data_IF_915228903802
#
_entry.id   IF_915228903802
#
_cell.length_a   1.000
_cell.length_b   1.000
_cell.length_c   1.000
_cell.angle_alpha   90.00
_cell.angle_beta   90.00
_cell.angle_gamma   90.00
#
_symmetry.space_group_name_H-M   'P 1'
#
loop_
_entity.id
_entity.type
_entity.pdbx_description
1 polymer ?
#
# COMPACT_ATOMS: atom_id res chain seq x y z
N UNK A 1 -5.84 -25.01 -25.60
CA UNK A 1 -4.63 -23.67 -25.43
C UNK A 1 -4.67 -22.70 -24.46
N UNK A 2 -3.79 -22.64 -23.79
CA UNK A 2 -3.10 -21.89 -22.71
C UNK A 2 -3.41 -20.46 -22.76
N UNK A 3 -3.83 -19.66 -22.17
CA UNK A 3 -4.06 -18.48 -21.41
C UNK A 3 -2.23 -17.78 -20.75
N UNK A 4 -1.81 -17.77 -21.95
CA UNK A 4 0.02 -17.36 -21.61
C UNK A 4 -0.61 -15.99 -21.20
N UNK A 5 -0.80 -15.31 -19.82
CA UNK A 5 -0.84 -14.18 -19.20
C UNK A 5 0.44 -13.35 -19.24
N UNK A 6 0.31 -12.12 -20.50
CA UNK A 6 1.48 -11.26 -20.50
C UNK A 6 2.06 -10.62 -19.66
N UNK A 7 3.10 -11.32 -19.19
CA UNK A 7 4.21 -10.25 -18.13
C UNK A 7 4.37 -9.51 -18.96
N UNK A 8 4.41 -8.51 -18.50
CA UNK A 8 5.32 -7.35 -19.40
C UNK A 8 6.85 -7.58 -19.72
N UNK A 9 7.35 -7.33 -20.56
CA UNK A 9 8.52 -7.38 -20.76
C UNK A 9 9.58 -7.11 -20.02
N UNK A 10 10.98 -7.26 -19.97
CA UNK A 10 12.06 -6.92 -18.29
C UNK A 10 12.33 -5.61 -19.40
N UNK A 11 12.92 -5.14 -20.80
CA UNK A 11 12.60 -3.58 -21.64
C UNK A 11 11.33 -2.80 -21.06
N UNK A 12 10.46 -3.25 -21.00
CA UNK A 12 8.57 -2.47 -20.73
C UNK A 12 8.88 -2.45 -19.00
N UNK A 13 9.25 -2.90 -18.29
CA UNK A 13 9.25 -2.58 -17.06
C UNK A 13 11.21 -1.63 -16.71
N UNK A 14 11.83 -1.88 -17.51
CA UNK A 14 13.35 -0.79 -17.27
C UNK A 14 12.67 0.26 -17.83
N UNK A 15 11.55 0.34 -19.36
CA UNK A 15 11.39 2.02 -19.47
C UNK A 15 10.42 2.47 -18.97
N UNK A 16 9.73 1.81 -18.15
CA UNK A 16 8.41 2.17 -16.42
C UNK A 16 9.36 2.75 -15.36
N UNK A 17 10.29 1.93 -14.82
CA UNK A 17 11.46 2.27 -13.55
C UNK A 17 11.88 3.79 -14.02
N UNK A 18 12.46 3.90 -15.61
CA UNK A 18 13.19 5.13 -15.84
C UNK A 18 12.73 6.04 -16.26
N UNK A 19 11.43 6.05 -15.98
CA UNK A 19 10.10 7.13 -16.59
C UNK A 19 10.23 7.61 -14.79
N UNK A 20 9.99 6.83 -14.03
CA UNK A 20 9.81 7.11 -12.18
C UNK A 20 10.97 7.95 -11.82
N UNK A 21 12.32 7.98 -13.09
CA UNK A 21 13.43 8.73 -12.60
C UNK A 21 13.06 10.63 -13.49
N UNK A 22 11.92 10.39 -14.31
CA UNK A 22 12.20 11.50 -15.11
C UNK A 22 11.18 12.55 -13.82
N UNK A 23 11.30 14.20 -14.40
CA UNK A 23 10.54 14.76 -13.65
C UNK A 23 9.15 14.90 -14.25
N UNK A 24 8.09 13.79 -14.15
CA UNK A 24 6.57 13.79 -14.99
C UNK A 24 5.61 14.59 -14.94
N UNK A 25 5.67 15.36 -16.09
CA UNK A 25 4.42 16.43 -16.25
C UNK A 25 2.74 16.35 -15.34
N UNK A 26 2.66 17.14 -14.91
CA UNK A 26 1.19 17.13 -14.14
C UNK A 26 -0.20 15.80 -15.09
N UNK A 27 0.10 16.03 -16.73
CA UNK A 27 -0.78 15.24 -17.01
C UNK A 27 -0.44 13.99 -17.57
N UNK A 28 0.75 13.87 -17.07
CA UNK A 28 1.77 12.62 -17.68
C UNK A 28 1.19 11.77 -15.94
N UNK A 29 1.33 12.02 -14.83
CA UNK A 29 1.18 11.60 -13.43
C UNK A 29 -0.47 11.44 -13.36
N UNK A 30 -1.47 11.99 -14.29
CA UNK A 30 -2.72 11.81 -14.39
C UNK A 30 -2.55 10.56 -15.28
N UNK A 31 -2.03 10.04 -16.26
CA UNK A 31 -1.88 9.53 -16.92
C UNK A 31 -0.99 7.80 -16.21
N UNK A 32 0.05 8.16 -15.14
CA UNK A 32 1.07 7.29 -14.81
C UNK A 32 -0.12 6.36 -13.82
N UNK A 33 -1.53 6.86 -13.43
CA UNK A 33 -2.32 5.86 -12.79
C UNK A 33 -3.08 5.70 -13.94
N UNK A 34 -3.03 5.83 -14.88
CA UNK A 34 -3.49 4.88 -16.33
C UNK A 34 -4.94 5.87 -16.12
N UNK A 35 -5.66 5.68 -17.70
CA UNK A 35 -7.09 6.17 -18.07
C UNK A 35 -7.76 4.66 -17.90
N UNK A 36 -9.04 4.69 -17.18
CA UNK A 36 -9.35 3.77 -16.86
C UNK A 36 -9.86 3.15 -18.33
N UNK A 37 -9.84 2.00 -19.00
CA UNK A 37 -10.46 1.67 -20.14
C UNK A 37 -11.86 1.86 -19.82
N UNK A 38 -12.40 1.77 -21.26
CA UNK A 38 -14.33 1.31 -21.31
C UNK A 38 -14.47 0.58 -20.61
N UNK A 39 -13.96 -0.88 -21.19
CA UNK A 39 -13.89 -2.39 -20.98
C UNK A 39 -13.72 -2.75 -19.33
N UNK A 40 -12.67 -2.13 -18.90
CA UNK A 40 -12.37 -1.85 -16.99
C UNK A 40 -13.72 -1.24 -16.41
N UNK A 41 -14.23 -0.26 -16.91
CA UNK A 41 -15.36 0.75 -16.21
C UNK A 41 -16.76 -0.27 -16.34
N UNK A 42 -16.80 -0.68 -17.72
CA UNK A 42 -18.22 -1.72 -17.67
C UNK A 42 -18.14 -2.83 -17.14
N UNK A 43 -16.55 -3.49 -16.90
CA UNK A 43 -16.37 -4.60 -15.56
C UNK A 43 -16.95 -4.40 -14.27
N UNK A 44 -16.14 -3.19 -13.67
CA UNK A 44 -16.60 -2.62 -12.40
C UNK A 44 -17.93 -2.27 -12.41
N UNK A 45 -18.66 -1.58 -13.06
CA UNK A 45 -20.23 -1.48 -13.09
C UNK A 45 -20.93 -2.82 -13.02
N UNK A 46 -20.53 -3.69 -13.88
CA UNK A 46 -20.87 -4.95 -13.52
C UNK A 46 -20.79 -5.76 -12.31
N UNK A 47 -19.48 -5.35 -11.47
CA UNK A 47 -19.39 -5.94 -10.39
C UNK A 47 -20.23 -5.12 -9.64
N UNK A 48 -20.33 -4.28 -9.47
CA UNK A 48 -20.64 -3.27 -8.42
C UNK A 48 -22.63 -3.50 -8.74
N UNK A 49 -23.13 -3.35 -9.56
CA UNK A 49 -24.19 -3.63 -10.19
C UNK A 49 -25.15 -4.78 -9.62
N UNK A 50 -24.53 -6.05 -9.41
CA UNK A 50 -25.27 -7.57 -9.04
C UNK A 50 -24.79 -7.55 -7.59
N UNK A 51 -25.77 -8.80 -6.88
CA UNK A 51 -24.87 -9.47 -6.03
C UNK A 51 -24.54 -11.05 -6.95
N UNK A 52 -23.32 -10.99 -8.06
CA UNK A 52 -22.39 -11.46 -8.21
C UNK A 52 -21.55 -12.27 -7.55
N UNK A 53 -21.75 -13.60 -7.60
CA UNK A 53 -20.83 -14.42 -6.21
C UNK A 53 -19.74 -14.36 -7.69
N UNK A 54 -18.55 -13.07 -7.12
CA UNK A 54 -17.08 -13.12 -7.51
C UNK A 54 -16.41 -14.18 -6.90
N UNK A 55 -15.97 -14.52 -7.62
CA UNK A 55 -14.99 -16.04 -7.91
C UNK A 55 -13.76 -15.49 -6.65
N UNK A 56 -13.45 -16.08 -5.44
CA UNK A 56 -13.28 -15.90 -4.50
C UNK A 56 -10.75 -15.33 -5.16
N UNK A 57 -10.96 -14.28 -5.06
CA UNK A 57 -9.42 -14.08 -5.40
C UNK A 57 -8.43 -14.45 -4.34
N UNK A 58 -8.53 -15.86 -4.64
CA UNK A 58 -7.67 -16.42 -3.35
C UNK A 58 -5.72 -15.93 -4.11
N UNK A 59 -5.24 -15.84 -3.02
CA UNK A 59 -3.68 -15.52 -3.28
C UNK A 59 -3.15 -16.02 -1.36
N UNK A 60 -1.83 -16.19 -1.77
CA UNK A 60 -1.34 -16.67 -0.37
C UNK A 60 -1.56 -15.54 0.52
N UNK A 61 -2.71 -16.26 1.74
CA UNK A 61 -2.61 -15.09 2.80
C UNK A 61 -3.81 -13.79 3.02
N UNK A 62 -4.30 -13.49 1.42
CA UNK A 62 -5.40 -12.88 1.18
C UNK A 62 -6.26 -13.39 0.26
N UNK A 63 -7.75 -13.14 0.59
CA UNK A 63 -8.59 -13.76 -0.30
C UNK A 63 -9.44 -12.33 -0.07
N UNK A 64 -10.37 -11.99 -1.27
CA UNK A 64 -11.15 -11.51 -1.42
C UNK A 64 -12.51 -11.72 -2.36
N UNK A 65 -13.84 -11.49 -1.85
CA UNK A 65 -14.97 -12.18 -1.87
C UNK A 65 -15.70 -10.87 -2.92
N UNK A 66 -16.98 -10.95 -3.41
CA UNK A 66 -17.98 -9.99 -3.91
C UNK A 66 -18.34 -8.90 -3.12
N UNK A 67 -18.45 -9.37 -1.80
CA UNK A 67 -19.00 -8.74 -1.29
C UNK A 67 -17.93 -7.28 -0.48
N UNK A 68 -17.10 -8.06 -0.38
CA UNK A 68 -15.18 -6.77 0.02
C UNK A 68 -15.25 -6.28 -1.37
N UNK A 69 -15.39 -6.79 -2.36
CA UNK A 69 -15.28 -5.71 -3.67
C UNK A 69 -16.61 -4.87 -3.53
N UNK A 70 -17.40 -4.88 -2.98
CA UNK A 70 -18.56 -4.04 -3.09
C UNK A 70 -18.29 -2.83 -2.39
N UNK A 71 -17.48 -2.99 -1.52
CA UNK A 71 -16.80 -1.90 -0.44
C UNK A 71 -16.19 -0.94 -1.28
N UNK A 72 -15.60 -1.18 -2.32
CA UNK A 72 -15.02 -0.33 -3.22
C UNK A 72 -16.27 0.86 -3.91
N UNK A 73 -17.40 0.83 -3.44
CA UNK A 73 -18.10 1.52 -4.20
C UNK A 73 -17.83 3.05 -3.72
N UNK A 74 -19.01 3.91 -4.34
CA UNK A 74 -18.36 5.35 -3.73
C UNK A 74 -18.03 6.05 -2.77
N UNK A 75 -18.73 4.77 -1.98
CA UNK A 75 -19.56 5.47 -0.70
C UNK A 75 -18.98 4.65 0.45
N UNK A 76 -18.38 3.18 0.05
CA UNK A 76 -17.79 2.02 0.57
C UNK A 76 -17.12 2.29 1.82
N UNK A 77 -16.81 1.90 2.94
CA UNK A 77 -15.86 1.59 3.96
C UNK A 77 -14.98 0.31 3.61
N UNK A 78 -13.72 0.51 3.24
CA UNK A 78 -13.00 -0.55 2.75
C UNK A 78 -12.84 -1.52 4.07
N UNK A 79 -12.58 -2.63 3.93
CA UNK A 79 -12.65 -3.98 4.99
C UNK A 79 -11.00 -4.22 4.71
N UNK A 80 -10.73 -4.70 5.72
CA UNK A 80 -9.44 -5.67 5.97
C UNK A 80 -8.74 -6.32 4.62
N UNK A 81 -9.68 -7.04 4.19
CA UNK A 81 -9.35 -8.10 2.95
C UNK A 81 -9.13 -7.10 1.79
N UNK A 82 -9.62 -6.04 1.35
CA UNK A 82 -9.26 -5.46 0.41
C UNK A 82 -8.13 -4.57 0.72
N UNK A 83 -7.53 -3.87 1.57
CA UNK A 83 -6.81 -3.24 2.31
C UNK A 83 -5.71 -4.30 1.98
N UNK A 84 -5.84 -5.33 2.62
CA UNK A 84 -4.52 -6.27 2.37
C UNK A 84 -4.10 -6.66 1.15
N UNK A 85 -5.55 -7.36 0.11
CA UNK A 85 -5.03 -7.37 -0.69
C UNK A 85 -4.48 -6.44 -2.09
N UNK A 86 -4.83 -5.20 -1.34
CA UNK A 86 -4.19 -4.71 -1.81
C UNK A 86 -2.47 -3.90 -1.77
N UNK A 87 -2.39 -4.17 -0.42
CA UNK A 87 -0.84 -4.36 0.00
C UNK A 87 -0.23 -5.51 -0.97
N UNK A 88 -0.56 -6.36 -1.02
CA UNK A 88 0.01 -7.16 -1.67
C UNK A 88 0.32 -6.80 -2.67
N UNK A 89 -0.75 -6.58 -3.74
CA UNK A 89 -0.97 -6.22 -4.62
C UNK A 89 0.83 -5.40 -4.89
N UNK A 90 0.91 -4.40 -4.29
CA UNK A 90 1.96 -3.58 -4.02
C UNK A 90 3.31 -3.96 -3.70
N UNK A 91 2.68 -5.13 -3.32
CA UNK A 91 4.47 -5.82 -3.09
C UNK A 91 4.84 -6.63 -4.25
N UNK A 92 3.72 -6.96 -4.90
CA UNK A 92 4.20 -7.55 -6.23
C UNK A 92 4.81 -6.78 -7.23
N UNK A 93 3.78 -5.67 -7.28
CA UNK A 93 4.55 -4.43 -8.47
C UNK A 93 5.85 -4.09 -8.07
N UNK A 94 6.18 -3.91 -6.40
CA UNK A 94 7.49 -3.80 -5.98
C UNK A 94 8.69 -4.74 -6.83
N UNK A 95 8.07 -5.74 -6.76
CA UNK A 95 8.81 -6.99 -6.52
C UNK A 95 9.27 -7.37 -8.36
N UNK A 96 8.65 -6.43 -9.04
CA UNK A 96 8.61 -6.36 -10.45
C UNK A 96 9.44 -5.07 -10.92
N UNK A 97 9.31 -4.20 -10.26
CA UNK A 97 9.98 -2.85 -10.49
C UNK A 97 11.20 -3.24 -10.32
N UNK A 98 11.83 -3.52 -9.01
CA UNK A 98 13.36 -4.12 -8.55
C UNK A 98 13.64 -5.17 -9.47
N UNK A 99 13.22 -6.10 -9.64
CA UNK A 99 13.81 -7.13 -10.63
C UNK A 99 14.43 -5.96 -11.94
N UNK A 100 13.75 -5.48 -12.60
CA UNK A 100 13.81 -4.38 -13.60
C UNK A 100 15.02 -2.91 -13.55
N UNK A 101 14.90 -2.50 -12.17
CA UNK A 101 16.82 -2.30 -11.86
C UNK A 101 17.24 -2.53 -10.36
N UNK A 102 18.28 -3.14 -10.41
CA UNK A 102 19.35 -3.66 -9.50
C UNK A 102 19.49 -2.76 -8.48
N UNK A 103 19.99 -1.53 -9.12
CA UNK A 103 19.85 -0.72 -7.70
C UNK A 103 19.11 -0.59 -6.63
N UNK A 104 17.58 -0.43 -7.32
CA UNK A 104 16.40 -0.21 -6.60
C UNK A 104 16.63 -1.03 -5.24
N UNK A 105 16.41 -0.38 -3.69
CA UNK A 105 15.88 -1.80 -2.81
C UNK A 105 14.63 -1.69 -3.01
N UNK A 106 14.16 -3.00 -2.10
CA UNK A 106 12.88 -3.27 -2.56
C UNK A 106 11.86 -2.62 -1.16
N UNK A 107 10.79 -2.60 -1.56
CA UNK A 107 9.73 -2.07 -0.17
C UNK A 107 9.24 -2.95 0.26
N UNK A 108 8.29 -3.24 1.79
CA UNK A 108 7.73 -4.33 2.09
C UNK A 108 6.84 -3.77 2.33
N UNK A 109 5.51 -4.29 2.29
CA UNK A 109 3.81 -4.22 3.14
C UNK A 109 3.64 -5.27 3.93
N UNK A 110 3.30 -4.81 5.11
CA UNK A 110 2.96 -5.65 6.24
C UNK A 110 1.56 -5.35 5.96
N UNK A 111 0.07 -6.59 6.32
CA UNK A 111 -1.25 -6.46 6.35
C UNK A 111 -1.40 -5.89 7.46
N UNK A 112 -2.82 -5.14 7.49
CA UNK A 112 -3.35 -4.74 9.14
C UNK A 112 -3.44 -5.02 10.28
N UNK A 113 -3.20 -6.71 9.86
CA UNK A 113 -2.63 -7.78 11.43
C UNK A 113 -1.63 -7.31 11.86
N UNK A 114 -0.61 -6.34 11.37
CA UNK A 114 0.80 -6.14 11.81
C UNK A 114 0.78 -5.26 13.35
N UNK A 115 -0.39 -4.26 13.24
CA UNK A 115 -0.72 -3.20 14.44
C UNK A 115 -1.69 -4.28 15.56
N UNK A 116 -2.32 -4.86 14.96
CA UNK A 116 -3.16 -5.38 15.32
C UNK A 116 -2.54 -6.57 17.02
N UNK A 117 -1.36 -7.03 15.79
CA UNK A 117 -0.73 -7.70 16.63
C UNK A 117 0.30 -7.45 17.84
N UNK A 118 1.07 -6.36 16.98
CA UNK A 118 2.07 -5.49 17.96
C UNK A 118 1.42 -4.63 18.59
N UNK A 119 0.26 -4.46 19.02
CA UNK A 119 -0.62 -3.86 20.39
C UNK A 119 -1.67 -4.73 20.54
N UNK A 120 -1.11 -5.48 21.00
CA UNK A 120 -2.56 -6.68 21.44
C UNK A 120 -2.96 -5.85 22.75
N UNK A 121 -4.70 -5.69 22.78
CA UNK A 121 -5.19 -5.23 23.94
C UNK A 121 -4.76 -3.93 24.42
N UNK A 122 -3.81 -3.33 23.59
CA UNK A 122 -3.58 -1.90 24.15
C UNK A 122 -2.28 -2.08 24.51
N UNK A 123 -1.17 -3.10 24.85
CA UNK A 123 -0.04 -3.46 25.13
C UNK A 123 1.18 -3.78 24.04
N UNK A 124 2.30 -3.25 23.89
CA UNK A 124 2.97 -3.34 23.06
C UNK A 124 3.71 -4.79 23.17
N UNK A 125 3.53 -6.04 22.07
CA UNK A 125 3.80 -7.50 22.09
C UNK A 125 4.59 -7.94 20.70
N UNK A 126 6.01 -7.40 21.08
CA UNK A 126 7.08 -7.35 20.27
C UNK A 126 6.95 -9.50 19.63
N UNK A 127 7.17 -10.43 20.66
CA UNK A 127 6.67 -11.45 19.99
C UNK A 127 5.82 -12.58 19.23
N UNK A 128 4.71 -11.33 18.94
CA UNK A 128 3.54 -11.67 18.26
C UNK A 128 3.82 -11.71 16.56
N UNK A 129 4.95 -10.34 16.50
CA UNK A 129 5.31 -10.15 15.33
C UNK A 129 6.63 -10.63 14.67
N UNK A 130 7.96 -10.86 15.80
CA UNK A 130 8.88 -10.99 15.53
C UNK A 130 9.07 -12.51 14.59
N UNK A 131 8.34 -12.95 14.13
CA UNK A 131 8.32 -14.23 13.39
C UNK A 131 7.93 -13.42 12.01
N UNK A 132 7.84 -12.26 11.75
CA UNK A 132 6.87 -11.94 10.13
C UNK A 132 8.16 -11.25 9.28
N UNK A 133 8.88 -11.47 9.70
CA UNK A 133 10.72 -10.79 8.87
C UNK A 133 11.40 -12.09 9.04
N UNK A 134 11.23 -13.45 8.96
CA UNK A 134 11.74 -14.44 9.58
C UNK A 134 12.51 -14.75 8.08
N UNK A 135 12.50 -14.36 6.92
CA UNK A 135 12.50 -14.77 5.65
C UNK A 135 13.17 -13.46 4.82
N UNK A 136 13.20 -12.35 5.27
CA UNK A 136 13.87 -11.17 5.63
C UNK A 136 14.47 -10.29 6.32
N UNK A 137 15.33 -9.46 6.16
CA UNK A 137 15.88 -8.40 6.67
C UNK A 137 15.42 -7.15 6.58
N UNK A 138 14.41 -6.58 7.16
CA UNK A 138 13.57 -5.49 7.37
C UNK A 138 14.81 -4.64 7.12
N UNK A 139 15.70 -3.92 7.82
CA UNK A 139 16.89 -2.85 7.59
C UNK A 139 17.53 -3.07 6.08
N UNK A 140 17.64 -4.09 5.07
CA UNK A 140 17.54 -3.93 3.66
C UNK A 140 16.71 -3.12 2.80
N UNK A 141 14.86 -3.18 3.72
CA UNK A 141 14.58 -2.52 2.75
C UNK A 141 14.52 -1.24 2.08
N UNK A 142 13.97 -0.69 1.04
CA UNK A 142 13.93 0.85 1.59
C UNK A 142 13.12 1.49 1.98
N UNK A 143 11.56 1.32 1.94
CA UNK A 143 10.64 1.41 2.79
C UNK A 143 10.13 0.03 3.66
N UNK A 144 9.19 0.22 4.64
CA UNK A 144 7.98 -0.75 4.93
C UNK A 144 7.08 0.09 5.44
N UNK A 145 5.67 -0.26 4.89
CA UNK A 145 4.44 -0.13 5.27
C UNK A 145 3.52 -1.01 5.84
N UNK A 146 3.06 -0.52 6.54
CA UNK A 146 1.93 -0.90 7.90
C UNK A 146 0.68 -0.52 7.71
N UNK A 147 -0.29 -0.69 7.39
CA UNK A 147 -2.14 -0.08 7.61
C UNK A 147 -2.46 -0.29 8.84
N UNK A 148 -2.92 0.50 9.29
CA UNK A 148 -3.51 0.49 10.89
C UNK A 148 -4.88 0.77 10.76
N UNK A 149 -5.61 -0.23 11.68
CA UNK A 149 -7.14 0.04 11.35
C UNK A 149 -7.43 0.87 12.74
N UNK A 150 -7.56 2.31 13.04
CA UNK A 150 -7.82 2.81 14.12
C UNK A 150 -9.00 2.34 14.92
N UNK A 151 -9.38 1.64 15.72
CA UNK A 151 -10.56 1.37 16.79
C UNK A 151 -11.79 0.84 15.65
N UNK A 152 -11.02 -0.13 14.89
CA UNK A 152 -11.98 -0.32 13.43
C UNK A 152 -12.94 0.10 13.14
N UNK A 153 -12.31 1.73 12.67
CA UNK A 153 -13.65 2.77 12.51
C UNK A 153 -12.79 3.34 11.52
N UNK A 154 -10.88 3.18 11.34
CA UNK A 154 -10.37 4.36 10.73
C UNK A 154 -9.09 3.66 10.44
N UNK A 155 -8.63 4.16 8.85
CA UNK A 155 -7.39 3.20 8.27
C UNK A 155 -6.67 4.91 7.91
N UNK A 156 -5.27 4.24 8.53
CA UNK A 156 -4.02 5.34 8.77
C UNK A 156 -2.98 4.03 7.71
N UNK A 157 -1.94 4.63 7.73
CA UNK A 157 -0.67 4.34 6.92
C UNK A 157 0.61 4.84 8.16
N UNK A 158 1.36 3.90 8.40
CA UNK A 158 2.68 4.17 8.79
C UNK A 158 3.73 3.83 7.94
N UNK A 159 4.67 4.59 7.41
CA UNK A 159 5.73 3.77 6.85
C UNK A 159 7.30 4.08 7.45
N UNK A 160 8.05 3.49 7.14
CA UNK A 160 9.51 3.18 7.71
C UNK A 160 10.06 4.12 6.25
N UNK A 161 11.07 4.78 6.45
CA UNK A 161 12.47 5.09 5.35
C UNK A 161 13.38 4.82 6.03
N UNK A 162 14.23 3.48 5.62
CA UNK A 162 15.09 3.32 6.43
C UNK A 162 16.47 3.76 5.93
N UNK A 163 16.46 4.48 5.10
CA UNK A 163 17.81 5.22 4.67
C UNK A 163 17.56 6.20 5.19
N UNK A 164 16.67 7.24 5.44
CA UNK A 164 16.28 8.57 5.74
C UNK A 164 16.11 8.55 7.96
N UNK A 165 16.22 7.37 8.35
CA UNK A 165 15.80 6.88 9.36
C UNK A 165 14.65 7.30 10.01
N UNK A 166 13.58 7.51 9.24
CA UNK A 166 12.49 8.27 9.33
C UNK A 166 11.02 7.08 9.56
N UNK A 167 10.34 7.33 10.62
CA UNK A 167 8.95 6.65 10.84
C UNK A 167 8.00 7.89 10.62
N UNK A 168 6.95 7.64 9.53
CA UNK A 168 6.28 8.63 9.32
C UNK A 168 4.64 8.14 9.45
N UNK A 169 3.73 8.80 10.18
CA UNK A 169 2.36 8.63 10.00
C UNK A 169 1.46 9.65 8.86
N UNK A 170 0.79 8.69 8.25
CA UNK A 170 -0.34 9.29 7.02
C UNK A 170 -1.83 9.15 7.82
N UNK A 171 -2.34 10.27 7.31
CA UNK A 171 -3.77 10.33 8.45
C UNK A 171 -4.90 11.04 7.75
N UNK A 172 -5.50 11.10 6.72
CA UNK A 172 -6.21 12.09 5.95
C UNK A 172 -7.38 12.58 6.76
N UNK A 173 -7.60 12.31 8.24
CA UNK A 173 -8.15 13.25 8.97
C UNK A 173 -7.25 13.91 9.87
N UNK A 174 -6.18 13.67 10.35
CA UNK A 174 -5.47 14.79 10.56
C UNK A 174 -4.78 14.65 11.81
N UNK A 175 -4.96 13.31 12.24
CA UNK A 175 -4.17 13.05 13.32
C UNK A 175 -3.09 13.14 13.88
N UNK A 176 -2.26 12.82 14.81
CA UNK A 176 -0.70 12.47 14.68
C UNK A 176 -0.28 11.21 14.73
N UNK A 177 -1.10 9.99 15.50
CA UNK A 177 -0.37 8.86 15.17
C UNK A 177 0.50 8.29 16.22
N UNK A 178 0.63 9.42 17.44
CA UNK A 178 1.73 8.96 17.91
C UNK A 178 1.81 7.70 18.79
N UNK A 179 0.87 6.37 19.43
CA UNK A 179 0.97 5.64 19.67
C UNK A 179 1.82 4.62 18.69
N UNK A 180 1.12 4.67 17.56
CA UNK A 180 1.53 3.75 16.36
C UNK A 180 3.13 3.97 15.60
N UNK A 181 3.44 5.27 16.23
CA UNK A 181 4.99 6.05 16.15
C UNK A 181 5.47 4.97 16.59
N UNK A 182 5.61 5.51 18.03
CA UNK A 182 5.74 5.03 19.38
C UNK A 182 6.31 3.59 19.28
N UNK A 183 5.14 2.82 19.38
CA UNK A 183 5.12 1.45 19.07
C UNK A 183 6.07 0.86 17.48
N UNK A 184 6.18 1.17 16.74
CA UNK A 184 6.94 1.14 15.16
C UNK A 184 8.24 1.43 15.77
N UNK A 185 8.54 2.95 15.87
CA UNK A 185 9.98 2.72 16.67
C UNK A 185 10.48 1.83 17.82
N UNK A 186 10.07 1.14 18.90
CA UNK A 186 10.32 0.56 19.62
C UNK A 186 10.24 -1.14 18.78
N UNK A 187 9.39 -1.57 17.67
CA UNK A 187 9.87 -2.38 17.28
C UNK A 187 10.77 -2.41 16.15
N UNK A 188 11.33 -1.82 15.62
CA UNK A 188 12.40 -1.48 14.97
C UNK A 188 13.65 -1.54 15.89
N UNK A 189 13.75 -0.90 17.33
CA UNK A 189 14.57 -1.86 18.27
C UNK A 189 14.86 -2.91 18.91
N UNK A 190 13.59 -3.51 18.71
CA UNK A 190 13.42 -4.99 19.21
C UNK A 190 14.21 -5.84 18.03
N UNK A 191 13.61 -5.25 16.75
CA UNK A 191 13.80 -6.40 15.46
C UNK A 191 15.14 -6.47 15.18
N UNK A 192 16.05 -5.02 15.42
CA UNK A 192 17.71 -4.48 14.77
C UNK A 192 18.52 -5.47 16.13
N UNK A 193 17.89 -5.50 17.46
CA UNK A 193 18.81 -6.53 18.52
C UNK A 193 18.36 -8.00 18.55
N UNK A 194 17.40 -8.15 18.18
CA UNK A 194 16.95 -9.85 18.02
C UNK A 194 17.58 -10.27 16.40
N UNK A 195 18.13 -9.23 15.41
CA UNK A 195 18.27 -10.03 14.06
C UNK A 195 19.85 -9.39 14.11
N UNK A 196 20.12 -8.44 14.07
CA UNK A 196 21.67 -7.83 14.71
C UNK A 196 22.28 -8.32 15.71
N UNK A 197 22.14 -8.38 17.04
CA UNK A 197 22.51 -8.49 17.91
C UNK A 197 23.44 -7.04 18.84
N UNK A 198 23.02 -5.84 18.21
CA UNK A 198 23.20 -4.35 18.26
C UNK A 198 21.87 -3.81 18.96
N UNK A 199 22.22 -2.71 19.74
CA UNK A 199 21.42 -1.64 19.40
C UNK A 199 21.11 -0.76 18.52
N UNK A 200 19.82 -0.63 17.93
CA UNK A 200 19.86 0.41 16.90
C UNK A 200 19.60 1.71 17.33
N UNK A 201 20.93 2.16 16.03
CA UNK A 201 21.71 3.24 15.59
C UNK A 201 20.84 4.46 15.46
N UNK A 202 20.71 5.59 16.94
CA UNK A 202 19.97 6.69 17.07
C UNK A 202 19.92 7.04 15.83
N UNK A 203 18.75 8.57 16.03
CA UNK A 203 18.64 9.59 15.11
C UNK A 203 17.72 9.15 13.99
N UNK A 204 16.99 8.17 14.59
CA UNK A 204 15.22 8.02 14.22
C UNK A 204 13.96 8.99 14.54
N UNK A 205 13.53 9.99 13.05
CA UNK A 205 12.96 10.64 13.40
C UNK A 205 11.31 10.17 13.53
N UNK A 206 10.30 10.76 14.26
CA UNK A 206 9.17 10.09 14.51
C UNK A 206 8.52 11.21 13.77
N UNK A 207 7.74 11.37 12.42
CA UNK A 207 6.91 12.21 11.91
C UNK A 207 5.54 11.84 12.01
N UNK A 208 4.78 12.96 12.11
CA UNK A 208 3.51 13.12 12.27
C UNK A 208 2.60 13.27 11.61
N UNK A 209 1.37 12.63 10.66
CA UNK A 209 0.60 13.71 9.79
C UNK A 209 1.00 14.68 9.14
N UNK A 210 1.47 15.54 7.85
CA UNK A 210 2.00 16.80 8.07
C UNK A 210 1.18 17.49 7.24
N UNK A 211 1.31 18.86 6.58
CA UNK A 211 0.28 19.75 5.44
C UNK A 211 0.20 18.88 4.29
N UNK A 212 1.12 18.19 3.69
CA UNK A 212 1.44 17.44 2.84
C UNK A 212 0.62 16.33 2.68
N UNK A 213 0.06 15.64 3.57
CA UNK A 213 -0.46 14.63 3.19
C UNK A 213 -1.91 14.90 3.09
N UNK A 214 -2.45 14.00 2.10
CA UNK A 214 -3.67 14.25 1.49
C UNK A 214 -4.48 14.33 2.45
N UNK A 215 -5.90 15.08 2.26
CA UNK A 215 -6.92 14.85 3.64
C UNK A 215 -8.16 14.50 2.64
N UNK A 216 -9.05 13.85 3.23
CA UNK A 216 -10.44 13.09 2.98
C UNK A 216 -11.17 14.61 3.61
N UNK A 217 -12.41 14.45 3.06
CA UNK A 217 -13.48 15.73 3.27
C UNK A 217 -15.00 14.91 3.60
N UNK A 218 -15.12 13.59 3.29
CA UNK A 218 -16.17 12.70 3.88
C UNK A 218 -15.60 11.82 4.91
N UNK A 219 -16.33 10.83 5.37
CA UNK A 219 -16.00 9.83 6.97
C UNK A 219 -16.19 8.36 6.30
N UNK A 220 -15.54 8.52 5.05
CA UNK A 220 -15.72 6.88 4.30
C UNK A 220 -14.45 6.55 3.37
N UNK A 221 -13.55 7.47 3.16
CA UNK A 221 -12.45 7.13 2.01
C UNK A 221 -11.39 7.42 2.52
N UNK A 222 -11.06 6.74 4.55
CA UNK A 222 -9.89 6.78 4.81
C UNK A 222 -8.45 5.79 4.22
N UNK A 223 -9.41 4.35 3.83
CA UNK A 223 -9.07 3.33 3.45
C UNK A 223 -8.00 3.36 2.38
N UNK A 224 -8.86 4.13 1.43
CA UNK A 224 -8.36 4.32 -0.38
C UNK A 224 -6.93 5.53 -0.06
N UNK A 225 -6.89 6.51 1.26
CA UNK A 225 -6.24 7.51 1.02
C UNK A 225 -5.07 6.74 1.76
N UNK A 226 -5.07 5.96 2.55
CA UNK A 226 -4.01 5.41 3.36
C UNK A 226 -3.46 4.56 2.74
N UNK A 227 -3.79 3.36 1.35
CA UNK A 227 -3.45 2.93 0.52
C UNK A 227 -3.20 3.35 -0.94
N UNK A 228 -3.19 4.69 -0.93
CA UNK A 228 -2.57 5.67 -2.38
C UNK A 228 -1.96 6.35 -1.40
N UNK A 229 -1.78 6.63 -0.14
CA UNK A 229 -0.34 6.52 0.12
C UNK A 229 1.16 5.78 -0.13
N UNK A 230 0.41 4.34 0.64
CA UNK A 230 1.69 3.25 0.42
C UNK A 230 2.32 3.35 -1.08
N UNK A 231 1.11 3.33 -1.81
CA UNK A 231 1.50 3.24 -3.50
C UNK A 231 2.27 4.76 -3.79
N UNK A 232 1.98 5.61 -3.94
CA UNK A 232 3.25 6.43 -4.18
C UNK A 232 4.18 6.73 -3.38
N UNK A 233 4.06 6.74 -2.27
CA UNK A 233 5.33 6.55 -1.21
C UNK A 233 6.35 5.33 -1.67
N UNK A 234 6.21 4.24 -2.03
CA UNK A 234 6.55 3.39 -2.21
C UNK A 234 7.36 3.87 -3.74
N UNK A 235 6.64 4.48 -4.38
CA UNK A 235 7.17 4.56 -6.37
C UNK A 235 8.15 6.11 -5.85
N UNK A 236 8.37 6.60 -4.51
CA UNK A 236 9.28 7.39 -4.33
C UNK A 236 8.59 8.90 -4.95
N UNK A 237 6.91 9.23 -5.58
CA UNK A 237 6.62 9.96 -5.65
C UNK A 237 5.86 10.96 -4.61
N UNK A 238 5.75 12.57 -5.11
CA UNK A 238 5.05 13.09 -4.12
C UNK A 238 3.26 13.04 -4.03
N UNK A 239 2.66 12.92 -2.73
CA UNK A 239 1.51 13.01 -2.17
C UNK A 239 0.72 14.04 -3.16
N UNK A 240 0.43 14.07 -4.32
CA UNK A 240 0.01 15.19 -4.88
C UNK A 240 -1.12 15.23 -5.65
N UNK A 241 -2.03 13.93 -4.74
CA UNK A 241 -3.81 13.87 -4.75
C UNK A 241 -4.35 14.22 -4.11
N UNK A 242 -5.70 14.38 -4.25
CA UNK A 242 -6.74 14.92 -3.28
C UNK A 242 -7.72 14.25 -3.64
N UNK A 243 -9.21 14.61 -2.40
CA UNK A 243 -10.77 14.13 -2.68
C UNK A 243 -11.07 14.04 -3.86
N UNK A 244 -10.55 14.77 -4.92
CA UNK A 244 -11.13 14.60 -6.02
C UNK A 244 -11.15 13.66 -7.00
N UNK A 245 -9.77 13.19 -6.75
CA UNK A 245 -8.90 11.86 -7.27
C UNK A 245 -9.74 10.50 -7.13
N UNK A 246 -9.91 10.34 -5.59
CA UNK A 246 -10.64 9.71 -5.13
C UNK A 246 -11.24 8.40 -5.81
N UNK A 247 -12.67 8.95 -6.54
CA UNK A 247 -13.44 7.75 -7.16
C UNK A 247 -13.01 7.04 -8.10
N UNK A 248 -11.62 7.98 -8.69
CA UNK A 248 -10.73 7.09 -9.90
C UNK A 248 -10.16 6.32 -9.24
N UNK A 249 -9.69 5.92 -8.18
CA UNK A 249 -8.98 5.19 -7.09
C UNK A 249 -9.91 4.37 -6.97
N UNK A 250 -10.90 4.57 -6.71
CA UNK A 250 -11.44 3.27 -5.90
C UNK A 250 -12.06 2.33 -7.24
N UNK A 251 -12.69 2.79 -8.48
CA UNK A 251 -12.45 2.04 -9.22
C UNK A 251 -11.22 1.81 -10.13
N UNK A 252 -9.68 2.31 -10.18
CA UNK A 252 -8.53 1.51 -9.89
C UNK A 252 -8.26 0.28 -9.22
N UNK A 253 -8.71 0.68 -7.65
CA UNK A 253 -8.06 -0.28 -6.93
C UNK A 253 -9.26 -1.57 -7.53
N UNK A 254 -10.56 -1.42 -7.87
CA UNK A 254 -11.28 -2.47 -8.58
C UNK A 254 -10.85 -3.56 -9.36
N UNK A 255 -10.10 -2.66 -10.36
CA UNK A 255 -9.66 -2.92 -11.84
C UNK A 255 -7.99 -3.66 -11.56
N UNK A 256 -7.45 -3.17 -10.20
CA UNK A 256 -5.95 -3.93 -10.19
C UNK A 256 -6.34 -5.27 -9.39
N UNK A 257 -7.21 -5.56 -8.54
CA UNK A 257 -7.90 -6.11 -7.82
C UNK A 257 -8.15 -7.36 -8.93
N UNK A 258 -9.54 -7.12 -9.69
CA UNK A 258 -9.99 -7.99 -10.95
C UNK A 258 -8.60 -8.65 -11.65
N UNK A 259 -8.07 -7.49 -12.19
CA UNK A 259 -6.47 -8.32 -12.56
C UNK A 259 -5.07 -8.61 -11.70
N UNK A 260 -5.46 -9.07 -10.50
CA UNK A 260 -4.49 -9.58 -9.91
C UNK A 260 -3.34 -8.75 -9.90
N UNK A 261 -3.40 -7.68 -10.40
CA UNK A 261 -1.77 -6.97 -10.36
C UNK A 261 -2.04 -5.38 -10.63
N UNK A 262 -1.34 -4.69 -10.29
CA UNK A 262 -1.37 -2.97 -10.04
C UNK A 262 -1.33 -2.50 -11.30
N UNK A 263 -1.88 -1.83 -11.76
CA UNK A 263 -1.58 -1.40 -13.64
C UNK A 263 -0.55 -0.06 -13.35
N UNK A 264 0.40 -0.04 -14.39
CA UNK A 264 1.15 0.74 -14.61
C UNK A 264 1.27 1.05 -15.37
N UNK A 265 0.79 2.70 -15.63
CA UNK A 265 0.20 3.21 -16.80
C UNK A 265 1.12 3.24 -17.98
N UNK A 266 2.09 2.38 -18.80
CA UNK A 266 2.70 1.82 -19.81
C UNK A 266 1.46 0.71 -20.30
N UNK A 267 0.45 0.14 -19.63
CA UNK A 267 -0.43 -0.96 -20.33
C UNK A 267 -1.51 -0.41 -21.11
N UNK A 268 -1.39 0.19 -21.72
CA UNK A 268 -2.58 0.89 -22.86
C UNK A 268 -1.68 0.19 -24.25
#
# INVERSE_FOLDING_TARGET
EAEEGRRAGPARLLALANRAKDPIDDADRRRAHGAIRAPDRELVAEMLGKNSPVEVLKFVNAEVFGEHAQRLSPSGWLVDEVVNYYMFLLQERDALVCAADADRKPCHFFNSFFFTKLLENGAYNYRQVRRWTKRFDLFSRSKVFAPVNVGNMHWCMVMVDVARKEVRYFDSMGAGGEPYLKAMKRYLEDEHRAKKGSELEGGWTLTRTTRDTPRQTNGYDCGVFASFCAHYMSLQEQLDFSQNDIQHFRIRMMVDILNKRIHTGGDV
#
